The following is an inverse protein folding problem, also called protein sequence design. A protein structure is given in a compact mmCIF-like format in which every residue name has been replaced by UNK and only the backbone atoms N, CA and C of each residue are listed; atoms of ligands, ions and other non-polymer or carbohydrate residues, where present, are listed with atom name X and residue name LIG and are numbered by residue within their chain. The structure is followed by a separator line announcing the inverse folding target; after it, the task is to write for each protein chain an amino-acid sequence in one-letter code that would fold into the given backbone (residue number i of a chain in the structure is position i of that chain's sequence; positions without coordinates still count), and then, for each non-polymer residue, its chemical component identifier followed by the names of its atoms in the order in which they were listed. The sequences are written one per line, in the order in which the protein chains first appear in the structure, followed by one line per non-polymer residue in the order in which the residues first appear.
data_IF_932909934433
#
_entry.id   IF_932909934433
#
_cell.length_a   1.000
_cell.length_b   1.000
_cell.length_c   1.000
_cell.angle_alpha   90.00
_cell.angle_beta   90.00
_cell.angle_gamma   90.00
#
_symmetry.space_group_name_H-M   'P 1'
#
loop_
_entity.id
_entity.type
_entity.pdbx_description
1 polymer ?
#
# COMPACT_ATOMS: atom_id res chain seq x y z
N UNK A 1 29.06 11.71 -1.76
CA UNK A 1 27.88 12.08 -2.71
C UNK A 1 28.66 13.07 -3.95
N UNK A 2 28.13 12.89 -5.25
CA UNK A 2 28.79 13.98 -6.24
C UNK A 2 28.54 14.88 -6.36
N UNK A 3 29.75 16.21 -6.86
CA UNK A 3 29.35 17.27 -6.84
C UNK A 3 27.92 17.87 -7.19
N UNK A 4 27.73 17.25 -7.92
CA UNK A 4 25.99 17.85 -9.00
C UNK A 4 25.15 16.86 -7.93
N UNK A 5 24.94 15.76 -7.34
CA UNK A 5 23.81 15.41 -6.65
C UNK A 5 23.83 16.55 -5.37
N UNK A 6 24.70 16.58 -4.92
CA UNK A 6 25.11 17.47 -3.40
C UNK A 6 24.07 19.30 -3.55
N UNK A 7 24.37 19.77 -4.83
CA UNK A 7 24.30 20.50 -5.44
C UNK A 7 22.81 20.42 -5.43
N UNK A 8 22.35 19.64 -6.17
CA UNK A 8 21.00 19.37 -6.70
C UNK A 8 20.20 19.28 -5.14
N UNK A 9 20.59 18.80 -4.01
CA UNK A 9 19.69 18.27 -2.90
C UNK A 9 19.99 20.01 -2.35
N UNK A 10 20.69 20.58 -2.45
CA UNK A 10 20.98 21.16 -1.52
C UNK A 10 20.04 22.99 -2.13
N UNK A 11 19.09 22.83 -3.36
CA UNK A 11 18.75 23.03 -3.96
C UNK A 11 17.54 22.82 -3.80
N UNK A 12 16.87 21.38 -4.30
CA UNK A 12 15.65 20.98 -3.27
C UNK A 12 15.13 21.39 -1.63
N UNK A 13 16.35 21.08 -1.20
CA UNK A 13 16.12 21.10 0.21
C UNK A 13 16.79 22.11 0.76
N UNK A 14 16.48 24.06 0.78
CA UNK A 14 17.53 24.84 1.27
C UNK A 14 17.07 24.75 2.77
N UNK A 15 15.90 24.51 3.37
CA UNK A 15 15.65 24.54 4.53
C UNK A 15 15.92 23.74 5.53
N UNK A 16 15.39 24.36 7.08
CA UNK A 16 15.76 22.99 8.06
C UNK A 16 15.05 22.00 7.63
N UNK A 17 15.51 20.77 8.49
CA UNK A 17 14.90 19.49 8.56
C UNK A 17 13.39 19.87 8.55
N UNK A 18 12.90 20.14 9.48
CA UNK A 18 11.37 20.54 9.10
C UNK A 18 10.81 21.18 7.67
N UNK A 19 11.46 22.50 7.12
CA UNK A 19 10.62 22.66 6.16
C UNK A 19 10.95 21.84 4.98
N UNK A 20 12.67 21.33 4.99
CA UNK A 20 12.69 20.19 4.22
C UNK A 20 11.90 19.15 4.25
N UNK A 21 11.26 18.47 5.22
CA UNK A 21 10.48 17.28 5.16
C UNK A 21 9.06 18.19 4.99
N UNK A 22 8.70 19.01 5.12
CA UNK A 22 7.44 19.47 4.57
C UNK A 22 7.42 19.69 2.79
N UNK A 23 8.75 20.15 2.27
CA UNK A 23 8.93 20.33 0.65
C UNK A 23 8.90 19.20 0.21
N UNK A 24 9.70 17.90 1.13
CA UNK A 24 9.57 16.77 0.39
C UNK A 24 8.44 16.40 -0.22
N UNK A 25 7.29 16.26 0.84
CA UNK A 25 5.92 15.66 1.36
C UNK A 25 5.54 16.21 0.09
N UNK A 26 5.43 18.01 -0.07
CA UNK A 26 4.91 18.16 -1.15
C UNK A 26 5.14 18.05 -2.70
N UNK A 27 6.36 17.67 -2.43
CA UNK A 27 6.82 16.98 -3.92
C UNK A 27 6.45 15.58 -4.76
N UNK A 28 6.60 14.37 -3.42
CA UNK A 28 5.59 12.93 -3.27
C UNK A 28 4.45 13.13 -3.55
N UNK A 29 3.59 14.23 -3.15
CA UNK A 29 2.20 14.10 -2.86
C UNK A 29 1.84 14.82 -4.43
N UNK A 30 2.38 16.07 -4.71
CA UNK A 30 1.92 16.70 -5.94
C UNK A 30 2.38 16.25 -7.11
N UNK A 31 3.95 16.02 -7.16
CA UNK A 31 4.06 15.71 -8.85
C UNK A 31 3.59 14.22 -9.33
N UNK A 32 3.52 12.96 -8.60
CA UNK A 32 2.48 11.93 -9.13
C UNK A 32 1.64 12.14 -9.37
N UNK A 33 0.61 12.95 -8.74
CA UNK A 33 -0.24 13.24 -8.83
C UNK A 33 -1.23 13.79 -9.84
N UNK A 34 -0.24 14.88 -10.26
CA UNK A 34 -0.15 15.59 -11.39
C UNK A 34 0.24 15.09 -12.66
N UNK A 35 1.08 13.64 -12.72
CA UNK A 35 1.48 13.21 -13.46
C UNK A 35 0.13 12.01 -14.18
N UNK A 36 -0.44 11.73 -13.34
CA UNK A 36 -2.13 11.18 -13.60
C UNK A 36 -2.93 12.22 -14.95
N UNK A 37 -2.69 13.10 -14.53
CA UNK A 37 -3.30 14.26 -15.68
C UNK A 37 -3.34 13.44 -17.23
N UNK A 38 -2.19 13.18 -17.30
CA UNK A 38 -1.35 12.58 -18.38
C UNK A 38 -1.37 10.95 -18.67
N UNK A 39 -1.86 10.14 -18.07
CA UNK A 39 -2.74 8.69 -17.88
C UNK A 39 -3.95 8.85 -18.54
N UNK A 40 -4.09 7.92 -19.51
CA UNK A 40 -5.45 7.63 -19.79
C UNK A 40 -6.14 7.18 -19.44
N UNK A 41 -7.19 7.06 -19.37
CA UNK A 41 -8.14 6.24 -17.99
C UNK A 41 -8.13 4.42 -18.59
N UNK A 42 -8.10 4.55 -19.69
CA UNK A 42 -7.90 3.24 -20.30
C UNK A 42 -6.25 2.30 -19.98
N UNK A 43 -5.79 1.80 -18.92
CA UNK A 43 -4.34 1.42 -18.97
C UNK A 43 -4.52 -0.21 -19.09
N UNK A 44 -3.78 -1.14 -19.81
CA UNK A 44 -3.70 -1.64 -19.83
C UNK A 44 -3.05 -2.86 -18.77
N UNK A 45 -3.91 -3.73 -18.21
CA UNK A 45 -3.48 -4.51 -17.02
C UNK A 45 -1.74 -5.13 -16.84
N UNK A 46 -1.38 -5.59 -17.88
CA UNK A 46 0.07 -6.34 -18.30
C UNK A 46 1.34 -4.86 -18.21
N UNK A 47 0.42 -3.69 -18.31
CA UNK A 47 1.57 -2.25 -18.67
C UNK A 47 1.54 -1.82 -16.99
N UNK A 48 0.38 -2.17 -16.30
CA UNK A 48 0.07 -1.59 -15.17
C UNK A 48 1.07 -2.92 -14.01
N UNK A 49 0.98 -3.73 -14.20
CA UNK A 49 1.93 -4.58 -13.63
C UNK A 49 3.17 -4.56 -13.77
N UNK A 50 3.62 -4.52 -14.97
CA UNK A 50 4.94 -4.37 -15.00
C UNK A 50 5.61 -2.81 -13.95
N UNK A 51 4.63 -1.74 -14.13
CA UNK A 51 5.01 -0.75 -13.39
C UNK A 51 4.43 -0.65 -11.33
N UNK A 52 3.66 -1.38 -11.19
CA UNK A 52 3.78 -1.71 -9.78
C UNK A 52 4.53 -2.40 -9.50
N UNK A 53 5.58 -3.49 -10.14
CA UNK A 53 6.25 -4.66 -10.38
C UNK A 53 7.67 -3.36 -9.98
N UNK A 54 8.00 -2.52 -10.56
CA UNK A 54 9.19 -1.52 -10.79
C UNK A 54 8.95 -0.86 -9.02
N UNK A 55 7.65 -0.21 -9.11
CA UNK A 55 7.34 0.39 -7.29
C UNK A 55 7.14 -0.78 -6.62
N UNK A 56 7.66 -2.04 -6.87
CA UNK A 56 8.02 -3.53 -5.39
C UNK A 56 9.24 -3.41 -5.46
N UNK A 57 9.70 -3.07 -6.71
CA UNK A 57 11.95 -3.36 -6.56
C UNK A 57 12.21 -2.05 -5.67
N UNK A 58 11.69 -0.91 -6.42
CA UNK A 58 12.05 0.53 -5.68
C UNK A 58 12.06 0.58 -4.16
N UNK A 59 10.32 0.09 -3.70
CA UNK A 59 10.29 -0.18 -2.19
C UNK A 59 11.06 -1.11 -1.58
N UNK A 60 11.36 -2.30 -2.20
CA UNK A 60 11.65 -2.82 -1.18
C UNK A 60 13.18 -2.57 -1.55
N UNK A 61 13.84 -2.30 -2.59
CA UNK A 61 14.94 -1.72 -2.70
C UNK A 61 15.74 -0.57 -1.25
N UNK A 62 14.60 0.43 -1.17
CA UNK A 62 14.59 1.30 -0.20
C UNK A 62 14.56 0.77 1.03
N UNK A 63 13.91 -0.13 1.32
CA UNK A 63 13.84 -0.61 3.09
C UNK A 63 14.99 -1.61 2.93
N UNK A 64 15.57 -2.49 2.41
CA UNK A 64 16.88 -3.45 2.32
C UNK A 64 18.15 -2.34 2.21
N UNK A 65 18.18 -1.91 1.25
CA UNK A 65 18.99 -0.74 1.08
C UNK A 65 19.45 0.06 1.54
N UNK A 66 18.79 1.06 2.41
CA UNK A 66 18.88 2.17 2.78
C UNK A 66 17.99 2.33 4.26
N UNK A 67 17.15 2.33 4.13
CA UNK A 67 15.78 2.09 5.74
C UNK A 67 16.71 1.13 6.92
N UNK A 68 16.83 0.26 6.78
CA UNK A 68 17.22 -0.86 7.35
C UNK A 68 18.94 -0.42 7.95
N UNK A 69 20.08 -0.81 6.95
CA UNK A 69 21.27 -0.29 7.41
C UNK A 69 21.56 0.74 7.89
N UNK A 70 20.66 1.93 7.81
CA UNK A 70 20.63 3.31 8.24
C UNK A 70 20.03 2.93 9.70
N UNK A 71 19.07 2.56 10.19
CA UNK A 71 18.59 1.77 11.52
C UNK A 71 19.63 1.25 12.10
N UNK A 72 20.16 0.51 11.82
CA UNK A 72 21.24 -0.56 12.49
C UNK A 72 22.68 0.40 12.93
N UNK A 73 22.84 1.03 12.11
CA UNK A 73 24.38 1.61 11.77
C UNK A 73 24.05 3.19 12.74
N UNK A 74 23.03 3.36 12.39
CA UNK A 74 22.80 5.26 12.98
C UNK A 74 23.81 6.18 12.53
N UNK A 75 23.72 7.39 12.65
CA UNK A 75 24.65 8.79 12.21
C UNK A 75 26.33 8.38 12.17
N UNK A 76 26.94 8.19 11.23
CA UNK A 76 28.02 8.29 10.72
C UNK A 76 28.18 9.49 11.33
N UNK A 77 28.97 9.91 12.57
CA UNK A 77 29.99 10.56 13.39
C UNK A 77 31.38 10.21 12.82
N UNK A 78 32.26 10.78 12.73
CA UNK A 78 33.68 10.57 11.47
C UNK A 78 34.25 9.40 13.03
N UNK A 79 35.45 8.55 11.78
CA UNK A 79 36.53 7.69 11.98
C UNK A 79 36.35 6.62 12.73
N UNK A 80 35.08 5.78 13.43
CA UNK A 80 35.59 4.04 13.54
C UNK A 80 33.62 3.54 14.04
N UNK A 81 33.46 3.14 12.68
CA UNK A 81 32.52 2.46 12.24
C UNK A 81 32.57 1.18 12.76
N UNK A 82 31.69 1.14 14.29
CA UNK A 82 31.37 -0.53 15.09
C UNK A 82 29.99 0.05 14.82
N UNK A 83 29.71 -1.03 14.00
CA UNK A 83 28.42 -1.77 14.20
C UNK A 83 27.95 -2.03 15.26
N UNK A 84 26.66 -1.43 15.54
CA UNK A 84 26.20 -1.28 16.96
C UNK A 84 25.96 -2.42 17.86
N UNK A 85 27.10 -2.59 18.73
CA UNK A 85 27.44 -3.88 19.45
C UNK A 85 26.43 -3.57 20.66
N UNK A 86 25.46 -2.97 20.25
CA UNK A 86 24.12 -3.24 21.27
C UNK A 86 23.41 -3.92 21.21
N UNK A 87 23.14 -5.25 22.03
CA UNK A 87 22.33 -6.31 21.85
C UNK A 87 20.51 -6.01 21.84
N UNK A 88 20.67 -5.19 23.37
CA UNK A 88 19.37 -4.24 23.77
C UNK A 88 18.61 -3.30 22.77
N UNK A 89 19.73 -2.16 22.27
CA UNK A 89 19.34 -1.29 20.81
C UNK A 89 18.51 -2.46 19.71
N UNK A 90 19.43 -3.50 19.32
CA UNK A 90 18.98 -4.04 18.12
C UNK A 90 17.54 -4.72 18.26
N UNK A 91 17.29 -4.84 19.46
CA UNK A 91 15.72 -5.48 19.80
C UNK A 91 15.28 -4.57 19.55
N UNK A 92 15.37 -3.31 20.22
CA UNK A 92 14.34 -2.74 19.92
C UNK A 92 13.95 -1.89 18.55
N UNK A 93 14.90 -1.89 17.92
CA UNK A 93 15.31 -1.20 16.50
C UNK A 93 14.42 -2.15 15.65
N UNK A 94 14.23 -4.25 16.19
CA UNK A 94 13.74 -5.18 15.64
C UNK A 94 12.37 -4.94 16.12
N UNK A 95 12.06 -4.63 17.27
CA UNK A 95 10.78 -4.40 17.67
C UNK A 95 9.66 -3.18 16.89
N UNK A 96 10.63 -1.92 16.87
CA UNK A 96 10.50 -0.89 15.75
C UNK A 96 9.72 -0.99 14.56
N UNK A 97 10.33 -2.29 13.48
CA UNK A 97 10.28 -2.75 12.50
C UNK A 97 9.12 -3.73 12.30
N UNK A 98 8.82 -4.78 13.54
CA UNK A 98 7.66 -5.68 13.49
C UNK A 98 6.51 -4.15 14.11
N UNK A 99 6.99 -3.36 14.93
CA UNK A 99 5.41 -2.57 15.23
C UNK A 99 4.92 -1.73 13.95
N UNK A 100 5.85 -1.67 12.97
CA UNK A 100 5.41 -0.94 11.39
C UNK A 100 4.71 -2.33 11.20
N UNK A 101 5.41 -3.65 11.26
CA UNK A 101 4.59 -4.82 9.93
C UNK A 101 3.21 -4.58 10.95
N UNK A 102 2.92 -5.12 12.09
CA UNK A 102 1.86 -5.35 12.56
C UNK A 102 1.22 -4.44 12.48
N UNK A 103 1.29 -2.49 12.82
CA UNK A 103 0.45 -2.08 12.65
C UNK A 103 -0.55 -1.70 11.49
N UNK A 104 0.51 -2.07 9.91
CA UNK A 104 -0.42 -2.18 8.76
C UNK A 104 -1.37 -3.35 9.01
N UNK A 105 -0.45 -4.51 9.48
CA UNK A 105 -1.11 -6.03 9.22
C UNK A 105 -2.74 -5.36 10.36
N UNK A 106 -2.94 -5.17 11.21
CA UNK A 106 -4.19 -4.56 12.00
C UNK A 106 -4.70 -3.81 11.38
N UNK A 107 -4.55 -2.75 10.62
CA UNK A 107 -5.02 -2.07 9.96
C UNK A 107 -5.89 -2.71 8.71
N UNK A 108 -4.81 -3.28 7.71
CA UNK A 108 -5.92 -3.85 6.62
C UNK A 108 -6.64 -5.17 7.55
N UNK A 109 -6.24 -5.76 8.14
CA UNK A 109 -7.32 -6.91 8.93
C UNK A 109 -8.71 -5.82 9.63
N UNK A 110 -8.74 -5.01 10.19
CA UNK A 110 -9.65 -4.27 10.80
C UNK A 110 -10.68 -3.13 9.95
N UNK A 111 -9.66 -2.91 8.22
CA UNK A 111 -10.29 -2.76 7.53
C UNK A 111 -11.73 -3.73 6.56
N UNK A 112 -10.64 -4.89 6.89
CA UNK A 112 -11.95 -5.60 6.07
C UNK A 112 -12.23 -6.48 7.29
N UNK A 113 -13.01 -6.13 8.41
CA UNK A 113 -13.27 -6.84 9.64
C UNK A 113 -14.67 -5.76 9.27
N UNK A 114 -14.09 -4.42 9.69
CA UNK A 114 -15.27 -3.39 9.51
C UNK A 114 -16.24 -3.44 8.25
N UNK A 115 -15.79 -3.32 7.09
CA UNK A 115 -16.10 -3.32 5.49
C UNK A 115 -17.28 -4.76 5.50
N UNK A 116 -16.28 -5.75 5.82
CA UNK A 116 -16.89 -7.01 5.69
C UNK A 116 -18.25 -7.77 6.45
N UNK A 117 -18.63 -7.13 7.52
CA UNK A 117 -19.63 -7.12 8.37
C UNK A 117 -21.02 -6.62 7.90
N UNK A 118 -21.07 -6.53 6.91
CA UNK A 118 -22.73 -6.00 5.93
C UNK A 118 -22.82 -7.54 4.64
N UNK A 119 -22.17 -8.67 5.02
CA UNK A 119 -22.71 -9.61 3.75
C UNK A 119 -22.64 -10.97 3.74
N UNK A 120 -22.60 -11.26 5.16
CA UNK A 120 -22.56 -12.98 5.47
C UNK A 120 -22.90 -13.36 6.66
N UNK A 121 -24.24 -13.66 6.37
CA UNK A 121 -25.38 -14.39 6.89
C UNK A 121 -26.27 -15.39 6.49
N UNK A 122 -26.49 -16.10 5.66
CA UNK A 122 -27.39 -17.36 5.49
C UNK A 122 -26.68 -18.43 5.17
N UNK A 123 -26.63 -19.47 6.79
CA UNK A 123 -26.35 -20.33 6.26
C UNK A 123 -27.78 -21.17 5.99
N UNK A 124 -27.22 -21.23 4.81
CA UNK A 124 -28.99 -22.42 4.64
C UNK A 124 -28.34 -23.85 4.51
N UNK A 125 -28.69 -24.40 5.85
CA UNK A 125 -28.74 -25.86 6.31
C UNK A 125 -29.97 -26.19 5.25
N UNK A 126 -29.35 -26.64 4.52
CA UNK A 126 -30.13 -27.55 3.71
C UNK A 126 -30.92 -29.50 4.71
N UNK A 127 -31.33 -29.13 5.32
CA UNK A 127 -32.29 -30.44 5.69
C UNK A 127 -33.51 -30.44 5.27
N UNK A 128 -34.18 -30.68 4.36
CA UNK A 128 -35.93 -31.27 4.42
C UNK A 128 -35.92 -32.45 3.77
N UNK A 129 -35.83 -33.43 4.28
CA UNK A 129 -36.40 -34.86 4.09
C UNK A 129 -37.63 -34.89 2.98
N UNK A 130 -37.19 -35.37 1.91
CA UNK A 130 -38.45 -35.98 1.31
C UNK A 130 -38.22 -36.90 0.28
N UNK A 131 -38.63 -37.95 0.50
CA UNK A 131 -39.06 -39.74 0.55
C UNK A 131 -39.02 -40.27 -0.71
N UNK A 132 -38.18 -40.66 -1.38
CA UNK A 132 -38.39 -41.43 -2.51
C UNK A 132 -38.82 -42.83 -1.78
N UNK A 133 -39.89 -43.01 -1.96
CA UNK A 133 -40.04 -43.99 -2.23
C UNK A 133 -40.69 -44.72 -3.72
N UNK A 134 -40.19 -45.76 -4.01
CA UNK A 134 -40.50 -46.34 -5.37
C UNK A 134 -41.31 -47.65 -5.29
N UNK A 135 -42.18 -47.88 -6.20
CA UNK A 135 -42.99 -48.92 -7.07
C UNK A 135 -44.92 -48.24 -7.03
N UNK A 136 -45.54 -48.72 -7.41
CA UNK A 136 -45.28 -49.53 -8.56
C UNK A 136 -46.68 -49.13 -9.61
N UNK A 137 -46.44 -49.70 -11.13
CA UNK A 137 -46.88 -50.13 -12.41
C UNK A 137 -49.04 -49.25 -12.20
N UNK A 138 -48.40 -48.69 -13.36
CA UNK A 138 -49.36 -48.66 -14.68
C UNK A 138 -49.39 -47.73 -15.67
N UNK A 139 -50.06 -47.94 -16.92
CA UNK A 139 -50.34 -46.39 -18.22
C UNK A 139 -51.84 -46.42 -18.26
N UNK A 140 -52.48 -45.17 -18.51
CA UNK A 140 -53.49 -44.59 -19.18
C UNK A 140 -52.61 -43.56 -19.82
N UNK A 141 -53.66 -43.37 -21.18
CA UNK A 141 -53.82 -42.64 -22.47
C UNK A 141 -54.23 -41.36 -22.11
N UNK A 142 -54.09 -39.81 -22.40
CA UNK A 142 -54.90 -38.80 -22.25
C UNK A 142 -53.78 -37.48 -22.95
N UNK A 143 -54.01 -37.07 -23.77
CA UNK A 143 -53.61 -36.00 -24.00
C UNK A 143 -54.71 -35.01 -23.85
N UNK A 144 -54.69 -34.13 -22.96
CA UNK A 144 -55.36 -32.82 -23.05
C UNK A 144 -54.49 -31.88 -23.31
N UNK A 145 -54.68 -30.75 -23.88
CA UNK A 145 -54.02 -29.52 -23.60
C UNK A 145 -54.45 -28.74 -22.56
N UNK A 146 -53.13 -28.80 -21.65
CA UNK A 146 -53.65 -27.51 -20.87
C UNK A 146 -53.97 -26.16 -21.00
N UNK A 147 -54.88 -25.63 -20.81
CA UNK A 147 -55.04 -23.80 -21.24
C UNK A 147 -53.64 -22.84 -21.43
N UNK A 148 -53.92 -22.33 -22.83
CA UNK A 148 -52.75 -21.79 -23.33
C UNK A 148 -52.65 -20.54 -21.85
N UNK A 149 -52.55 -19.91 -21.72
CA UNK A 149 -52.93 -18.86 -20.37
C UNK A 149 -52.50 -18.99 -19.54
N UNK A 150 -51.92 -20.52 -18.89
CA UNK A 150 -51.04 -20.88 -17.62
C UNK A 150 -49.79 -21.05 -17.99
N UNK A 151 -49.48 -21.14 -19.84
CA UNK A 151 -48.23 -21.43 -19.58
C UNK A 151 -47.29 -19.58 -19.59
N UNK A 152 -48.41 -18.51 -20.49
CA UNK A 152 -47.81 -17.48 -20.83
C UNK A 152 -47.69 -16.96 -19.34
N UNK A 153 -48.33 -17.26 -18.12
CA UNK A 153 -48.14 -16.76 -16.33
C UNK A 153 -47.19 -17.12 -15.84
N UNK A 154 -46.30 -19.03 -15.90
CA UNK A 154 -45.59 -18.84 -15.13
C UNK A 154 -44.40 -18.56 -16.24
N UNK A 155 -44.32 -18.08 -17.81
CA UNK A 155 -42.76 -17.78 -18.46
C UNK A 155 -42.55 -16.56 -18.17
N UNK A 156 -44.23 -15.98 -17.89
CA UNK A 156 -43.71 -14.31 -17.51
C UNK A 156 -43.40 -14.31 -15.74
N UNK A 157 -43.41 -15.27 -15.08
CA UNK A 157 -42.77 -14.87 -13.74
C UNK A 157 -41.34 -15.68 -13.52
N UNK A 158 -41.25 -16.48 -14.67
CA UNK A 158 -39.85 -17.23 -14.56
C UNK A 158 -39.23 -16.13 -15.51
N UNK A 159 -39.59 -15.16 -16.23
CA UNK A 159 -38.50 -14.13 -16.69
C UNK A 159 -38.94 -12.76 -15.85
N UNK A 160 -39.53 -12.90 -15.00
CA UNK A 160 -39.21 -11.71 -13.78
C UNK A 160 -38.70 -12.09 -13.13
N UNK A 161 -38.50 -13.21 -12.64
CA UNK A 161 -37.44 -14.12 -11.61
C UNK A 161 -36.62 -13.94 -12.10
N UNK A 162 -36.05 -14.24 -13.04
CA UNK A 162 -34.69 -14.06 -13.63
C UNK A 162 -34.65 -13.11 -13.78
N UNK A 163 -35.24 -11.94 -14.21
CA UNK A 163 -34.41 -10.15 -14.31
C UNK A 163 -34.17 -9.64 -12.55
N UNK A 164 -35.05 -10.20 -11.83
CA UNK A 164 -34.78 -9.55 -10.64
C UNK A 164 -33.74 -10.21 -10.31
N UNK A 165 -33.21 -11.79 -10.25
CA UNK A 165 -32.08 -12.39 -9.75
C UNK A 165 -30.67 -11.36 -10.62
N UNK A 166 -30.62 -11.46 -11.65
CA UNK A 166 -29.73 -10.59 -12.60
C UNK A 166 -29.62 -9.28 -12.08
N UNK A 167 -30.69 -8.61 -11.57
CA UNK A 167 -30.35 -6.92 -11.11
C UNK A 167 -29.87 -7.24 -9.50
N UNK A 168 -30.10 -8.30 -8.89
CA UNK A 168 -30.02 -8.02 -7.36
C UNK A 168 -28.33 -8.61 -7.58
N UNK A 169 -27.66 -9.33 -8.34
CA UNK A 169 -26.49 -10.00 -8.73
C UNK A 169 -25.76 -8.67 -9.29
N UNK A 170 -26.33 -8.21 -10.30
CA UNK A 170 -25.49 -6.89 -10.78
C UNK A 170 -25.61 -5.63 -9.38
N UNK A 171 -26.29 -5.39 -8.77
CA UNK A 171 -26.34 -4.63 -7.61
C UNK A 171 -25.19 -4.74 -6.78
N UNK A 172 -25.05 -6.00 -6.02
CA UNK A 172 -23.47 -6.75 -5.34
C UNK A 172 -22.83 -6.45 -6.03
N UNK A 173 -22.40 -7.21 -7.37
CA UNK A 173 -21.42 -6.69 -8.18
C UNK A 173 -20.85 -4.97 -7.92
N UNK A 174 -21.69 -4.08 -7.97
CA UNK A 174 -21.59 -3.06 -8.32
C UNK A 174 -21.76 -2.57 -6.70
N UNK A 175 -22.21 -3.43 -5.59
CA UNK A 175 -21.67 -2.74 -4.36
C UNK A 175 -20.17 -2.97 -3.74
N UNK A 176 -19.51 -4.69 -4.10
CA UNK A 176 -18.49 -4.99 -4.19
C UNK A 176 -17.32 -3.87 -4.54
N UNK A 177 -17.73 -3.78 -5.89
CA UNK A 177 -16.72 -3.06 -7.06
C UNK A 177 -16.48 -1.70 -6.19
N UNK A 178 -17.26 -1.20 -5.51
CA UNK A 178 -17.19 -0.15 -4.68
C UNK A 178 -16.48 0.27 -3.32
N UNK A 179 -16.78 -0.93 -2.42
CA UNK A 179 -15.86 -1.58 -1.11
C UNK A 179 -14.74 -1.41 -1.12
N UNK A 180 -14.37 -2.28 -2.89
CA UNK A 180 -12.82 -2.13 -3.03
C UNK A 180 -12.05 -0.90 -3.46
N UNK A 181 -12.72 -0.20 -3.76
CA UNK A 181 -12.20 1.21 -4.36
C UNK A 181 -12.36 2.26 -2.84
N UNK A 182 -13.22 2.36 -2.10
CA UNK A 182 -12.94 2.73 -0.69
C UNK A 182 -12.13 1.97 0.10
N UNK A 183 -11.61 0.93 -0.01
CA UNK A 183 -10.36 -0.38 0.60
C UNK A 183 -9.47 0.29 -0.02
N UNK A 184 -9.51 0.73 -1.56
CA UNK A 184 -8.19 1.34 -1.50
C UNK A 184 -7.65 2.37 -1.32
N UNK A 185 -8.27 3.39 -1.22
CA UNK A 185 -8.20 4.69 -0.57
C UNK A 185 -7.59 5.03 0.26
N UNK A 186 -8.55 3.85 1.00
CA UNK A 186 -7.89 3.91 2.97
C UNK A 186 -6.40 3.30 2.96
N UNK A 187 -6.20 1.98 2.15
CA UNK A 187 -4.86 1.67 2.21
C UNK A 187 -3.47 2.45 1.86
N UNK A 188 -4.06 3.53 0.38
CA UNK A 188 -3.15 4.28 0.21
C UNK A 188 -3.19 5.94 1.05
N UNK A 189 -3.93 6.22 1.55
CA UNK A 189 -3.90 7.31 2.65
C UNK A 189 -3.19 6.93 3.84
N UNK A 190 -2.71 5.42 4.08
CA UNK A 190 -2.09 4.98 5.32
C UNK A 190 -0.97 4.90 4.90
N UNK A 191 -0.92 4.56 3.62
CA UNK A 191 0.66 4.25 2.78
C UNK A 191 1.86 5.52 2.56
N UNK A 192 0.99 6.75 2.28
CA UNK A 192 1.05 7.94 1.86
C UNK A 192 1.33 8.20 3.64
N UNK A 193 0.61 8.38 4.42
CA UNK A 193 0.92 8.74 6.02
C UNK A 193 2.49 8.28 6.02
N UNK A 194 2.70 7.19 5.86
CA UNK A 194 3.85 6.43 6.25
C UNK A 194 5.01 7.03 5.43
N UNK A 195 4.98 7.47 4.23
CA UNK A 195 6.14 7.84 3.24
C UNK A 195 5.75 9.15 3.99
N UNK A 196 5.32 10.49 4.46
CA UNK A 196 5.40 11.37 5.18
C UNK A 196 6.28 11.49 6.55
N UNK A 197 6.14 10.77 7.45
CA UNK A 197 6.32 9.84 8.16
C UNK A 197 7.73 9.81 8.42
N UNK A 198 8.19 8.99 7.39
CA UNK A 198 9.58 8.36 6.69
C UNK A 198 10.29 9.90 6.32
N UNK A 199 9.93 11.21 5.47
CA UNK A 199 10.51 11.87 5.47
C UNK A 199 10.82 13.15 6.27
N UNK A 200 9.60 12.84 7.33
CA UNK A 200 10.32 14.15 8.51
C UNK A 200 11.48 13.12 9.49
N UNK A 201 11.37 11.50 9.61
CA UNK A 201 12.27 11.11 10.37
C UNK A 201 13.98 11.02 9.07
N UNK A 202 13.87 10.69 8.21
CA UNK A 202 14.77 10.94 7.50
C UNK A 202 15.64 12.47 7.34
N UNK A 203 15.22 13.19 7.21
CA UNK A 203 15.52 14.76 7.00
C UNK A 203 16.16 15.11 8.52
N UNK A 204 15.13 14.72 9.88
CA UNK A 204 15.68 15.20 11.03
C UNK A 204 16.67 14.19 11.65
N UNK A 205 17.38 12.79 10.77
CA UNK A 205 18.31 12.54 10.87
C UNK A 205 19.45 13.11 10.13
N UNK A 206 19.54 13.39 8.94
CA UNK A 206 20.23 13.78 7.62
C UNK A 206 19.69 14.91 6.49
N UNK A 207 20.32 15.70 6.05
CA UNK A 207 19.54 16.25 5.04
C UNK A 207 19.87 15.04 3.75
N UNK A 208 20.85 14.39 3.76
CA UNK A 208 21.08 13.64 2.53
C UNK A 208 20.30 12.53 2.61
N UNK A 209 20.22 11.79 3.89
CA UNK A 209 19.14 10.43 4.15
C UNK A 209 17.75 11.40 3.70
N UNK A 210 17.46 12.24 4.23
CA UNK A 210 16.26 12.98 4.08
C UNK A 210 15.67 12.97 2.23
N UNK A 211 17.13 13.74 1.61
CA UNK A 211 16.66 13.98 0.20
C UNK A 211 16.88 12.29 -0.80
N UNK A 212 18.02 11.52 -0.34
CA UNK A 212 17.80 10.19 -0.91
C UNK A 212 15.94 9.68 -0.76
N UNK A 213 15.74 9.36 0.89
CA UNK A 213 14.68 9.00 1.12
C UNK A 213 13.43 9.97 0.24
N UNK A 214 13.41 11.05 -0.47
CA UNK A 214 12.72 11.86 -0.98
C UNK A 214 12.46 11.42 -2.43
N UNK A 215 13.69 11.16 -3.09
CA UNK A 215 13.73 10.70 -4.48
C UNK A 215 13.37 9.07 -4.60
N UNK A 216 13.73 8.46 -3.59
CA UNK A 216 13.50 6.84 -3.66
C UNK A 216 11.89 7.06 -3.20
N UNK A 217 11.13 7.82 -2.35
CA UNK A 217 9.38 7.57 -2.55
C UNK A 217 8.86 8.42 -3.70
N UNK A 218 9.80 9.14 -4.00
CA UNK A 218 9.06 9.53 -5.57
C UNK A 218 8.91 8.71 -6.59
N UNK A 219 10.04 7.96 -6.90
CA UNK A 219 9.93 6.90 -8.01
C UNK A 219 8.82 5.69 -7.96
N UNK A 220 8.98 5.36 -6.42
CA UNK A 220 7.86 4.08 -6.33
C UNK A 220 6.47 4.78 -6.03
N UNK A 221 6.19 6.62 -5.62
CA UNK A 221 4.97 7.00 -5.63
C UNK A 221 4.35 6.65 -6.96
N UNK A 222 5.05 7.29 -8.32
CA UNK A 222 4.57 7.29 -9.56
C UNK A 222 3.78 5.74 -10.12
N UNK A 223 4.36 4.92 -9.71
CA UNK A 223 3.77 3.60 -10.22
C UNK A 223 2.78 3.34 -9.36
N UNK A 224 2.73 3.58 -8.19
CA UNK A 224 1.43 3.37 -6.63
C UNK A 224 0.61 4.04 -7.18
N UNK A 225 0.85 5.59 -7.30
CA UNK A 225 -0.75 6.51 -8.19
C UNK A 225 -1.59 6.19 -9.42
N UNK A 226 -0.36 5.36 -10.28
CA UNK A 226 -1.20 4.81 -11.62
C UNK A 226 -1.95 3.68 -11.25
N UNK A 227 -1.42 2.86 -10.42
CA UNK A 227 -2.10 1.53 -9.95
C UNK A 227 -3.55 1.99 -9.33
N UNK A 228 -3.13 3.00 -8.03
CA UNK A 228 -4.47 3.36 -7.59
C UNK A 228 -5.85 4.16 -8.35
N UNK A 229 -5.16 4.64 -9.50
CA UNK A 229 -5.83 5.58 -10.82
C UNK A 229 -6.21 4.36 -10.92
N UNK A 230 -5.93 3.56 -11.24
CA UNK A 230 -6.56 2.58 -12.54
C UNK A 230 -7.74 1.78 -11.62
N UNK A 231 -7.56 1.36 -10.23
CA UNK A 231 -8.40 0.42 -10.14
C UNK A 231 -10.12 1.61 -9.14
N UNK A 232 -9.82 2.80 -8.87
CA UNK A 232 -10.47 3.77 -9.34
C UNK A 232 -11.40 4.07 -10.23
N UNK A 233 -10.61 4.10 -11.56
CA UNK A 233 -11.34 3.95 -12.71
C UNK A 233 -12.12 2.89 -13.58
N UNK A 234 -11.34 1.68 -12.51
CA UNK A 234 -12.16 0.42 -12.82
C UNK A 234 -13.53 0.18 -12.17
N UNK A 235 -13.64 0.96 -10.85
CA UNK A 235 -14.64 1.05 -10.01
C UNK A 235 -15.56 1.61 -10.13
N UNK A 236 -15.26 2.76 -11.49
CA UNK A 236 -16.47 3.48 -12.27
C UNK A 236 -16.22 4.73 -11.82
N UNK A 237 -15.13 5.07 -10.78
CA UNK A 237 -14.87 6.93 -11.07
C UNK A 237 -14.43 7.49 -12.37
N UNK A 238 -14.92 8.57 -12.60
CA UNK A 238 -14.63 9.57 -13.58
C UNK A 238 -13.23 9.58 -13.36
N UNK A 239 -12.48 10.14 -14.51
CA UNK A 239 -11.00 10.49 -14.39
C UNK A 239 -10.48 11.83 -13.33
N UNK A 240 -11.64 12.98 -13.49
CA UNK A 240 -11.74 13.74 -12.35
C UNK A 240 -11.88 13.48 -10.88
N UNK A 241 -12.85 12.48 -10.64
CA UNK A 241 -13.01 11.64 -9.23
C UNK A 241 -11.91 11.01 -8.86
N UNK A 242 -11.52 10.33 -9.93
CA UNK A 242 -10.28 9.64 -9.45
C UNK A 242 -8.83 9.93 -8.97
N UNK A 243 -8.87 10.95 -9.61
CA UNK A 243 -7.48 12.18 -9.56
C UNK A 243 -8.07 12.91 -8.01
N UNK A 244 -8.93 13.58 -7.86
CA UNK A 244 -9.46 14.51 -6.45
C UNK A 244 -9.60 13.14 -5.97
N UNK A 245 -9.49 11.71 -5.66
CA UNK A 245 -9.54 10.87 -4.55
C UNK A 245 -8.23 10.50 -4.00
N UNK A 246 -7.24 10.82 -5.37
CA UNK A 246 -5.83 10.62 -4.94
C UNK A 246 -5.52 11.78 -3.99
N UNK A 247 -5.85 13.47 -4.52
CA UNK A 247 -5.58 14.07 -3.88
C UNK A 247 -5.78 14.72 -2.40
N UNK A 248 -6.78 13.59 -2.07
CA UNK A 248 -7.05 13.56 -0.46
C UNK A 248 -6.22 12.52 -0.11
N UNK A 249 -5.86 11.53 -0.94
CA UNK A 249 -5.34 10.48 0.10
C UNK A 249 -3.25 11.09 0.51
N UNK A 250 -2.98 11.95 -0.83
CA UNK A 250 -2.06 12.89 0.01
C UNK A 250 -2.19 13.93 1.27
N UNK A 251 -3.23 14.24 1.72
CA UNK A 251 -3.57 14.78 3.78
C UNK A 251 -2.98 13.75 4.01
N UNK A 252 -2.83 12.46 3.81
CA UNK A 252 -2.18 11.13 5.04
C UNK A 252 -0.70 11.53 4.80
N UNK A 253 -0.08 11.96 3.74
CA UNK A 253 1.57 12.76 3.46
C UNK A 253 1.88 13.14 4.60
N UNK A 254 1.13 14.74 4.45
CA UNK A 254 1.12 15.68 5.73
C UNK A 254 0.74 15.36 6.91
N UNK A 255 -0.59 14.44 7.27
CA UNK A 255 -0.23 14.02 8.87
C UNK A 255 0.85 13.24 9.10
N UNK A 256 1.25 12.67 8.07
CA UNK A 256 2.32 11.77 8.91
C UNK A 256 3.52 12.12 8.73
N UNK A 257 4.12 13.34 7.83
CA UNK A 257 5.13 14.71 7.89
C UNK A 257 5.47 15.04 9.22
N UNK A 258 3.77 16.15 9.66
CA UNK A 258 3.97 16.55 11.16
C UNK A 258 4.14 15.55 12.08
N UNK A 259 3.43 14.70 11.70
CA UNK A 259 3.37 13.72 13.28
C UNK A 259 4.75 13.12 13.21
N UNK A 260 5.85 12.63 12.19
CA UNK A 260 6.82 12.70 12.21
C UNK A 260 8.09 13.93 12.94
N UNK A 261 7.45 14.81 12.26
CA UNK A 261 8.00 16.31 12.51
C UNK A 261 8.10 15.97 14.87
N UNK A 262 7.16 16.30 14.86
CA UNK A 262 6.21 16.09 16.43
C UNK A 262 6.96 15.03 17.50
N UNK A 263 6.97 13.99 16.46
CA UNK A 263 7.86 12.72 17.39
C UNK A 263 9.04 13.20 17.69
N UNK A 264 9.71 14.02 16.64
CA UNK A 264 11.34 14.25 16.68
C UNK A 264 12.05 15.58 17.08
N UNK A 265 10.95 16.36 17.36
CA UNK A 265 10.84 17.95 18.26
C UNK A 265 10.80 17.16 20.10
N UNK A 266 9.64 16.71 19.91
CA UNK A 266 9.51 16.41 20.89
C UNK A 266 10.78 15.25 21.83
N UNK A 267 11.32 14.51 21.05
CA UNK A 267 12.41 13.56 21.15
C UNK A 267 13.41 14.57 21.46
N UNK A 268 13.72 15.27 20.87
CA UNK A 268 15.04 16.55 20.87
C UNK A 268 14.72 17.11 22.18
N UNK A 269 13.45 17.89 22.47
CA UNK A 269 13.73 18.75 23.10
C UNK A 269 13.19 18.12 24.54
N UNK A 270 13.20 16.83 24.66
CA UNK A 270 13.34 16.43 26.40
C UNK A 270 14.82 16.30 26.60
N UNK A 271 15.76 16.57 25.71
CA UNK A 271 17.17 16.04 25.77
C UNK A 271 17.88 17.47 26.62
N UNK A 272 17.35 18.44 26.59
CA UNK A 272 17.53 19.82 26.88
C UNK A 272 17.41 20.44 28.08
N UNK A 273 16.13 19.87 28.66
CA UNK A 273 15.87 20.04 30.36
C UNK A 273 16.46 20.01 31.62
N UNK A 274 17.05 18.53 31.21
CA UNK A 274 17.72 17.79 32.31
C UNK A 274 18.76 17.13 31.73
N UNK A 275 20.34 17.74 31.72
CA UNK A 275 21.41 17.40 31.70
C UNK A 275 22.28 17.07 33.20
N UNK A 276 21.45 15.53 33.40
CA UNK A 276 21.97 14.57 34.66
C UNK A 276 22.36 13.49 33.77
N UNK A 277 23.22 12.65 34.49
CA UNK A 277 23.96 11.35 33.98
C UNK A 277 22.60 10.35 33.80
N UNK A 278 21.31 10.44 33.63
CA UNK A 278 20.70 9.53 34.33
C UNK A 278 19.34 9.73 32.75
N UNK A 279 19.70 10.38 31.98
CA UNK A 279 18.75 10.39 30.43
C UNK A 279 18.82 9.04 30.25
N UNK A 280 18.25 7.85 30.13
CA UNK A 280 18.12 6.87 30.33
C UNK A 280 17.14 6.87 29.02
N UNK A 281 17.34 6.69 28.16
CA UNK A 281 16.62 6.31 26.88
C UNK A 281 15.74 4.74 26.98
N UNK A 282 14.90 4.37 25.91
CA UNK A 282 13.78 3.40 26.19
C UNK A 282 14.57 2.19 26.86
N UNK A 283 13.86 1.77 27.23
CA UNK A 283 14.20 0.50 28.65
C UNK A 283 15.65 0.27 28.53
N UNK A 284 16.62 1.58 29.52
CA UNK A 284 17.92 1.66 29.38
C UNK A 284 18.82 1.45 28.42
N UNK A 285 18.48 2.26 27.30
CA UNK A 285 19.22 2.15 26.18
C UNK A 285 19.15 3.87 25.79
N UNK A 286 19.99 4.01 24.67
CA UNK A 286 20.35 5.69 24.28
C UNK A 286 18.83 5.76 23.24
N UNK A 287 18.55 4.78 22.99
CA UNK A 287 17.46 4.83 21.97
C UNK A 287 16.15 5.87 22.64
N UNK A 288 15.56 6.75 21.27
CA UNK A 288 14.41 7.78 21.83
C UNK A 288 13.70 7.22 20.71
N UNK A 289 12.43 7.99 20.91
CA UNK A 289 10.63 7.31 19.98
C UNK A 289 11.03 7.97 18.63
N UNK A 290 12.01 8.88 18.36
CA UNK A 290 11.98 9.36 17.28
C UNK A 290 13.24 8.20 16.44
N UNK A 291 14.22 7.50 17.05
CA UNK A 291 15.17 6.31 16.46
C UNK A 291 14.12 5.27 16.03
N UNK A 292 13.36 5.31 16.65
CA UNK A 292 12.15 4.14 16.22
C UNK A 292 11.09 4.37 14.78
N UNK A 293 11.33 6.04 14.21
CA UNK A 293 10.09 5.75 13.40
C UNK A 293 10.75 5.27 12.14
N UNK A 294 12.38 5.64 12.19
CA UNK A 294 12.68 4.69 10.52
C UNK A 294 12.07 3.17 10.51
N UNK A 295 12.46 2.68 11.84
CA UNK A 295 12.49 1.05 12.30
C UNK A 295 10.62 1.09 12.07
N UNK A 296 9.96 1.20 12.34
CA UNK A 296 8.63 1.15 12.11
C UNK A 296 8.15 1.93 10.74
N UNK A 297 8.78 2.42 9.53
CA UNK A 297 8.09 2.86 8.57
C UNK A 297 8.68 1.62 7.51
N UNK A 298 10.12 1.25 7.91
CA UNK A 298 10.60 0.12 7.10
C UNK A 298 9.91 -0.94 7.08
N UNK A 299 9.24 -1.16 8.42
CA UNK A 299 8.20 -2.51 8.61
C UNK A 299 6.87 -2.36 7.80
N UNK A 300 6.49 -1.26 8.26
CA UNK A 300 5.12 -0.64 7.32
C UNK A 300 5.95 -0.57 5.08
N UNK A 301 6.63 -0.50 4.94
CA UNK A 301 6.68 -0.46 3.88
C UNK A 301 7.23 -2.41 3.23
N UNK A 302 7.85 -2.91 4.22
CA UNK A 302 7.59 -3.83 3.34
C UNK A 302 6.12 -4.96 3.45
N UNK A 303 5.32 -4.83 4.70
CA UNK A 303 4.05 -5.08 4.37
C UNK A 303 3.35 -4.96 3.87
N UNK A 304 3.49 -3.29 2.67
CA UNK A 304 2.94 -3.01 1.89
C UNK A 304 3.05 -3.59 0.35
N UNK A 305 4.62 -3.87 0.80
CA UNK A 305 5.41 -4.44 -0.70
C UNK A 305 4.92 -5.88 -0.49
N UNK A 306 4.92 -6.46 0.33
CA UNK A 306 4.77 -7.97 0.17
C UNK A 306 3.46 -8.79 0.58
N UNK A 307 2.78 -7.93 0.98
CA UNK A 307 1.34 -8.45 1.33
C UNK A 307 0.12 -7.91 0.73
N UNK A 308 0.76 -6.36 0.53
CA UNK A 308 -0.07 -5.55 -0.32
C UNK A 308 -0.17 -5.93 -1.93
N UNK A 309 0.65 -5.68 -2.13
CA UNK A 309 1.39 -5.65 -4.14
C UNK A 309 1.66 -7.11 -4.32
N UNK A 310 2.52 -7.93 -3.80
CA UNK A 310 3.64 -9.17 -4.21
C UNK A 310 2.08 -10.32 -4.86
N UNK A 311 0.78 -10.39 -4.12
CA UNK A 311 -0.21 -11.29 -4.00
C UNK A 311 -0.96 -11.00 -5.28
N UNK A 312 -1.01 -9.54 -5.58
CA UNK A 312 -1.62 -9.31 -7.47
C UNK A 312 -1.06 -9.58 -8.21
N UNK A 313 0.55 -9.50 -8.24
CA UNK A 313 1.52 -9.31 -9.07
C UNK A 313 1.87 -11.21 -9.36
N UNK A 314 1.34 -11.63 -8.44
CA UNK A 314 1.55 -13.51 -8.57
C UNK A 314 0.07 -14.16 -9.73
N UNK A 315 -1.04 -12.82 -9.43
CA UNK A 315 -2.02 -13.88 -10.34
C UNK A 315 -2.09 -13.89 -11.67
N UNK A 316 -2.45 -15.08 -12.62
CA UNK A 316 -2.24 -15.56 -14.04
C UNK A 316 -3.25 -15.58 -14.95
N UNK A 317 -3.32 -15.31 -15.59
CA UNK A 317 -4.53 -15.45 -16.85
C UNK A 317 -4.32 -16.71 -17.93
N UNK A 318 -4.11 -18.31 -17.19
CA UNK A 318 -3.60 -19.22 -17.76
C UNK A 318 -3.38 -19.74 -18.12
N UNK A 319 -2.65 -18.50 -19.67
CA UNK A 319 -1.72 -18.76 -20.94
C UNK A 319 -0.69 -18.68 -20.75
N UNK A 320 -0.18 -19.76 -20.68
CA UNK A 320 1.47 -19.91 -20.11
C UNK A 320 2.39 -19.32 -21.11
N UNK A 321 2.16 -18.70 -22.28
CA UNK A 321 3.37 -18.49 -23.30
C UNK A 321 3.01 -16.33 -22.99
N UNK A 322 1.72 -16.24 -22.79
CA UNK A 322 1.92 -14.50 -22.17
C UNK A 322 1.55 -14.51 -20.97
N UNK A 323 1.31 -15.32 -19.80
CA UNK A 323 2.11 -14.74 -18.53
C UNK A 323 3.55 -14.98 -18.20
N UNK A 324 4.11 -16.26 -18.84
CA UNK A 324 5.78 -16.36 -18.79
C UNK A 324 6.37 -15.03 -19.41
N UNK A 325 5.90 -14.53 -20.49
CA UNK A 325 6.56 -12.89 -21.10
C UNK A 325 6.14 -11.78 -20.28
N UNK A 326 4.86 -11.78 -20.03
CA UNK A 326 4.62 -10.83 -18.48
C UNK A 326 5.35 -11.17 -17.43
N UNK A 327 5.84 -12.36 -16.57
CA UNK A 327 6.14 -12.18 -15.51
C UNK A 327 7.71 -11.88 -15.80
N UNK A 328 8.62 -12.50 -17.00
CA UNK A 328 9.65 -11.82 -17.16
C UNK A 328 9.80 -10.76 -17.05
N UNK A 329 8.97 -9.63 -18.04
CA UNK A 329 8.97 -8.25 -18.06
C UNK A 329 8.87 -7.69 -16.68
N UNK A 330 7.58 -8.18 -15.55
CA UNK A 330 7.78 -7.47 -14.13
C UNK A 330 8.45 -8.10 -13.13
N UNK A 331 9.51 -9.37 -13.16
CA UNK A 331 10.63 -9.43 -12.82
C UNK A 331 12.21 -8.50 -13.64
N UNK A 332 12.05 -8.29 -14.70
CA UNK A 332 13.19 -7.04 -15.17
C UNK A 332 12.96 -6.28 -14.65
N UNK A 333 11.38 -5.31 -14.42
CA UNK A 333 11.10 -3.94 -13.86
C UNK A 333 11.44 -4.13 -12.73
N UNK A 334 11.29 -5.06 -12.34
CA UNK A 334 11.56 -5.15 -10.15
C UNK A 334 13.08 -5.16 -10.28
N UNK A 335 13.53 -5.91 -10.92
CA UNK A 335 15.44 -5.79 -11.16
C UNK A 335 15.57 -4.35 -11.23
N UNK A 336 14.96 -3.33 -12.15
CA UNK A 336 15.15 -1.63 -12.47
C UNK A 336 14.72 -1.12 -11.21
N UNK A 337 13.59 -1.15 -10.57
CA UNK A 337 13.90 -0.67 -9.34
C UNK A 337 14.40 -1.06 -8.23
N UNK A 338 15.38 -2.32 -8.24
CA UNK A 338 16.19 -2.27 -7.16
C UNK A 338 17.02 -2.10 -7.48
N UNK A 339 17.46 -1.67 -8.86
CA UNK A 339 18.71 -1.35 -9.28
C UNK A 339 19.00 0.27 -9.14
N UNK A 340 17.90 0.85 -9.52
CA UNK A 340 17.96 2.48 -9.17
C UNK A 340 18.21 2.91 -7.60
N UNK A 341 17.44 2.07 -6.48
CA UNK A 341 17.88 1.96 -5.09
C UNK A 341 19.14 1.95 -4.73
N UNK A 342 19.60 0.63 -5.62
CA UNK A 342 21.16 0.52 -5.18
C UNK A 342 22.12 1.60 -6.07
N UNK A 343 22.27 2.18 -7.04
CA UNK A 343 22.88 3.56 -7.24
C UNK A 343 22.08 4.30 -6.19
N UNK A 344 21.29 4.53 -5.92
CA UNK A 344 20.91 6.17 -4.78
C UNK A 344 21.66 5.86 -3.84
N UNK A 345 21.41 4.41 -2.50
CA UNK A 345 22.35 4.09 -1.68
C UNK A 345 24.03 3.52 -1.69
N UNK A 346 23.93 3.58 -2.85
CA UNK A 346 25.52 3.44 -3.04
C UNK A 346 26.26 4.64 -3.36
N UNK A 347 25.50 5.64 -3.66
CA UNK A 347 26.27 7.19 -3.62
C UNK A 347 25.88 8.37 -2.75
N UNK A 348 25.07 7.70 -1.66
CA UNK A 348 24.75 7.65 -0.46
C UNK A 348 26.12 7.69 0.35
N UNK A 349 26.53 6.42 0.70
CA UNK A 349 27.46 5.99 1.43
C UNK A 349 29.10 6.51 0.70
N UNK A 350 29.01 7.15 -0.02
CA UNK A 350 30.52 7.18 -0.78
C UNK A 350 30.43 9.43 -0.91
#
# INVERSE_FOLDING_TARGET
MSSFQATAFAYLFPGSAMVNSLLATAYISIFPNLLLYFVPPKINTGALNILVSFAVGGLLGDVFLHLLPHAFLGEHAEEHVAVVVDNHKNVLIGLGIFAGLFFFFVMDKLMRVFNGGSGGHSHSHGHDHDHHESADEKPRSGEEPLPEGLRQRHAAKDKKEEETVQKAKKQEEESDIKLSAYLNLFADFTHNMTDGLAMAASFYASPAVGATTAVAVFFHEIPHEVGDYAILIQSGFTKQKAMMAQFTTAVGAFLGTLMGIFIEEASRSGASEHAHHDDAGLLGTDVRWGDLVIPFTAGGFMYIATVGVIPELLEVTGKIQKDRRQALSEFAAMLVGLALMTVIAWNDAA
#
